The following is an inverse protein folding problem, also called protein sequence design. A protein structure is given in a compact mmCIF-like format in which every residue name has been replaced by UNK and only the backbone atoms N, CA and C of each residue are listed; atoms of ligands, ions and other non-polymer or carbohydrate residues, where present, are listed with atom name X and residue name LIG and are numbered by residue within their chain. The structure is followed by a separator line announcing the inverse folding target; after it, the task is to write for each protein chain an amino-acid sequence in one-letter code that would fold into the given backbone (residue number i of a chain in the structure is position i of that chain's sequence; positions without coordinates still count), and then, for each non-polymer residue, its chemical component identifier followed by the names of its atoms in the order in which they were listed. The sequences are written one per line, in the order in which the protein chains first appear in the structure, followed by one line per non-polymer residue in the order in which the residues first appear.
data_IF_518583261651
#
_entry.id   IF_518583261651
#
_cell.length_a   1.000
_cell.length_b   1.000
_cell.length_c   1.000
_cell.angle_alpha   90.00
_cell.angle_beta   90.00
_cell.angle_gamma   90.00
#
_symmetry.space_group_name_H-M   'P 1'
#
loop_
_entity.id
_entity.type
_entity.pdbx_description
1 polymer ?
#
# COMPACT_ATOMS: atom_id res chain seq x y z
N UNK A 1 -6.08 -3.51 13.97
CA UNK A 1 -4.44 -4.39 14.88
C UNK A 1 -4.92 -5.04 16.08
N UNK A 2 -4.24 -6.17 15.23
CA UNK A 2 -4.14 -7.40 17.02
C UNK A 2 -3.31 -7.16 17.57
N UNK A 3 -3.74 -6.71 19.06
CA UNK A 3 -2.67 -6.13 20.11
C UNK A 3 -1.45 -7.64 20.45
N UNK A 4 -2.02 -8.67 20.50
CA UNK A 4 -1.32 -9.90 21.17
C UNK A 4 -0.26 -10.19 19.95
N UNK A 5 -0.54 -10.15 19.01
CA UNK A 5 0.44 -10.69 17.77
C UNK A 5 0.77 -9.70 17.06
N UNK A 6 0.53 -8.15 17.11
CA UNK A 6 0.92 -7.08 15.71
C UNK A 6 0.57 -7.32 14.39
N UNK A 7 -0.24 -8.04 14.27
CA UNK A 7 -0.64 -8.27 12.84
C UNK A 7 -1.76 -7.34 12.72
N UNK A 8 -1.83 -6.73 11.20
CA UNK A 8 -2.37 -5.57 10.63
C UNK A 8 -3.33 -6.18 9.94
N UNK A 9 -4.81 -6.33 9.63
CA UNK A 9 -5.74 -6.43 8.57
C UNK A 9 -6.47 -5.22 8.13
N UNK A 10 -6.27 -4.70 7.19
CA UNK A 10 -6.67 -3.64 6.34
C UNK A 10 -8.47 -3.63 5.87
N UNK A 11 -9.06 -3.05 6.43
CA UNK A 11 -10.07 -3.46 6.05
C UNK A 11 -11.20 -2.22 5.40
N UNK A 12 -10.70 -1.51 4.73
CA UNK A 12 -11.05 -0.90 3.52
C UNK A 12 -10.22 0.29 3.04
N UNK A 13 -9.77 0.17 2.08
CA UNK A 13 -8.80 0.93 1.21
C UNK A 13 -9.72 1.34 0.15
N UNK A 14 -9.69 2.95 0.06
CA UNK A 14 -10.07 3.85 -1.22
C UNK A 14 -9.07 4.36 -1.88
N UNK A 15 -9.35 4.23 -3.10
CA UNK A 15 -8.15 4.95 -3.95
C UNK A 15 -8.67 6.22 -4.21
N UNK A 16 -8.55 7.05 -4.33
CA UNK A 16 -8.86 8.55 -5.51
C UNK A 16 -7.82 9.28 -6.35
N UNK A 17 -8.51 9.63 -7.69
CA UNK A 17 -7.32 10.17 -8.39
C UNK A 17 -7.90 10.85 -9.63
N UNK A 18 -7.22 11.63 -9.62
CA UNK A 18 -7.37 12.85 -10.89
C UNK A 18 -6.58 11.68 -11.95
N UNK A 19 -7.77 11.27 -13.30
CA UNK A 19 -7.27 10.59 -14.67
C UNK A 19 -7.19 11.55 -15.74
N UNK A 20 -7.83 13.00 -15.59
CA UNK A 20 -7.96 13.60 -16.39
C UNK A 20 -9.14 13.34 -17.29
N UNK A 21 -9.37 13.08 -18.47
CA UNK A 21 -10.12 12.29 -19.15
C UNK A 21 -9.78 10.37 -19.08
N UNK A 22 -11.07 10.26 -18.53
CA UNK A 22 -10.79 8.12 -18.53
C UNK A 22 -10.83 7.87 -19.73
N UNK A 23 -10.58 7.69 -20.80
CA UNK A 23 -10.64 7.15 -22.04
C UNK A 23 -11.47 5.31 -21.70
N UNK A 24 -10.52 4.56 -20.94
CA UNK A 24 -11.29 3.15 -20.27
C UNK A 24 -10.95 3.31 -18.97
N UNK A 25 -12.60 3.61 -18.27
CA UNK A 25 -12.51 3.51 -16.76
C UNK A 25 -11.89 2.38 -15.80
N UNK A 26 -12.25 1.26 -16.82
CA UNK A 26 -11.58 -0.17 -16.14
C UNK A 26 -11.05 -0.23 -15.87
N UNK A 27 -9.91 0.02 -16.81
CA UNK A 27 -8.51 -0.49 -16.95
C UNK A 27 -7.53 0.75 -16.20
N UNK A 28 -8.26 2.17 -16.09
CA UNK A 28 -7.59 3.13 -14.88
C UNK A 28 -8.26 2.39 -13.24
N UNK A 29 -9.17 1.89 -13.40
CA UNK A 29 -10.09 1.41 -11.87
C UNK A 29 -8.90 -0.01 -11.16
N UNK A 30 -8.70 -0.40 -12.78
CA UNK A 30 -7.74 -1.64 -12.40
C UNK A 30 -6.07 -1.03 -12.16
N UNK A 31 -5.74 0.00 -12.59
CA UNK A 31 -4.67 -0.10 -12.20
C UNK A 31 -4.52 0.95 -10.98
N UNK A 32 -5.22 1.33 -10.25
CA UNK A 32 -5.39 2.00 -9.12
C UNK A 32 -5.46 0.61 -7.58
N UNK A 33 -6.59 -0.39 -8.48
CA UNK A 33 -6.11 -1.68 -7.34
C UNK A 33 -4.66 -1.98 -7.10
N UNK A 34 -4.61 -2.57 -8.46
CA UNK A 34 -3.12 -2.76 -8.14
C UNK A 34 -1.89 -1.86 -7.79
N UNK A 35 -1.75 -0.89 -8.00
CA UNK A 35 -0.96 0.22 -7.53
C UNK A 35 -1.09 -0.03 -6.06
N UNK A 36 -2.53 -0.10 -5.40
CA UNK A 36 -2.67 0.15 -4.10
C UNK A 36 -2.38 -0.92 -3.12
N UNK A 37 -2.50 -2.36 -3.77
CA UNK A 37 -2.37 -3.26 -3.53
C UNK A 37 -0.83 -3.92 -3.10
N UNK A 38 0.15 -3.08 -4.33
CA UNK A 38 1.56 -3.27 -4.10
C UNK A 38 1.82 -2.06 -3.15
N UNK A 39 1.45 -0.70 -2.83
CA UNK A 39 1.53 -0.22 -2.09
C UNK A 39 1.29 -0.43 -0.20
N UNK A 40 0.36 -1.54 -0.29
CA UNK A 40 -0.43 -1.57 1.22
C UNK A 40 0.95 -3.19 1.21
N UNK A 41 0.88 -3.95 0.18
CA UNK A 41 1.66 -4.78 0.19
C UNK A 41 3.35 -4.29 1.03
N UNK A 42 4.02 -3.06 0.48
CA UNK A 42 4.95 -2.65 0.69
C UNK A 42 4.78 -1.91 2.36
N UNK A 43 3.80 -1.48 2.47
CA UNK A 43 3.89 -0.59 4.06
C UNK A 43 3.66 -1.85 4.97
N UNK A 44 3.11 -3.26 4.94
CA UNK A 44 2.95 -4.05 6.13
C UNK A 44 3.84 -5.77 5.82
N UNK A 45 4.38 -6.11 5.01
CA UNK A 45 4.59 -7.10 4.98
C UNK A 45 6.34 -7.10 3.93
N UNK A 46 6.45 -6.29 2.65
CA UNK A 46 7.64 -6.40 1.56
C UNK A 46 8.58 -5.92 2.14
N UNK A 47 9.56 -6.41 2.48
CA UNK A 47 11.34 -5.84 2.48
C UNK A 47 12.34 -6.87 1.96
N UNK A 48 13.38 -6.38 1.33
CA UNK A 48 14.87 -6.88 1.45
C UNK A 48 15.22 -7.12 2.61
N UNK A 49 15.71 -7.97 3.11
CA UNK A 49 16.61 -9.11 4.55
C UNK A 49 17.90 -9.07 3.63
N UNK A 50 18.77 -8.36 4.19
CA UNK A 50 20.37 -8.36 3.75
C UNK A 50 20.89 -9.08 5.16
N UNK A 51 21.90 -9.50 4.86
CA UNK A 51 22.87 -9.72 5.94
C UNK A 51 23.95 -8.67 5.88
N UNK A 52 25.03 -9.21 7.25
CA UNK A 52 26.20 -8.15 7.32
C UNK A 52 26.92 -8.64 5.86
N UNK A 53 27.07 -9.58 5.14
CA UNK A 53 27.79 -9.68 4.15
C UNK A 53 26.98 -9.33 3.08
N UNK A 54 26.16 -8.59 2.88
CA UNK A 54 25.35 -8.01 1.80
C UNK A 54 24.48 -9.02 0.73
N UNK A 55 24.32 -9.99 1.25
CA UNK A 55 23.55 -11.10 0.86
C UNK A 55 22.24 -11.07 1.08
N UNK A 56 21.43 -10.97 0.13
CA UNK A 56 19.69 -11.21 0.71
C UNK A 56 18.94 -12.50 1.17
N UNK A 57 18.56 -12.18 2.17
CA UNK A 57 18.52 -13.62 3.13
C UNK A 57 16.73 -14.25 2.44
N UNK A 58 15.79 -13.45 1.96
CA UNK A 58 14.83 -13.82 1.47
C UNK A 58 14.35 -13.28 -0.29
N UNK A 59 15.08 -14.07 -0.83
CA UNK A 59 15.29 -13.71 -2.38
C UNK A 59 14.34 -14.61 -2.96
N UNK A 60 13.17 -15.40 -2.14
CA UNK A 60 12.15 -16.12 -2.96
C UNK A 60 10.95 -16.08 -2.68
N UNK A 61 9.76 -16.60 -3.39
CA UNK A 61 8.70 -16.38 -2.90
C UNK A 61 8.04 -16.81 -1.85
N UNK A 62 8.94 -17.57 -0.90
CA UNK A 62 8.76 -18.40 0.32
C UNK A 62 8.94 -17.20 1.05
N UNK A 63 9.63 -16.49 1.25
CA UNK A 63 10.58 -15.35 2.41
C UNK A 63 9.86 -14.51 2.21
N UNK A 64 9.49 -13.82 1.10
CA UNK A 64 9.19 -12.54 0.10
C UNK A 64 8.22 -12.03 0.13
N UNK A 65 6.98 -11.47 1.06
CA UNK A 65 5.66 -11.26 1.07
C UNK A 65 5.03 -10.53 0.67
N UNK A 66 4.57 -11.63 -1.24
CA UNK A 66 3.36 -10.13 -1.56
C UNK A 66 2.24 -10.73 -1.00
N UNK A 67 1.36 -9.45 -0.92
CA UNK A 67 0.05 -9.78 -0.11
C UNK A 67 -0.94 -11.15 -1.41
N UNK A 68 -1.76 -11.86 -0.50
CA UNK A 68 -2.52 -12.51 -1.41
C UNK A 68 -3.72 -11.97 -1.34
N UNK A 69 -4.61 -11.85 -2.14
CA UNK A 69 -6.10 -11.75 -2.92
C UNK A 69 -7.44 -12.15 -1.18
N UNK A 70 -6.58 -12.94 -0.59
CA UNK A 70 -6.97 -12.80 0.86
C UNK A 70 -7.11 -12.25 2.01
N UNK A 71 -5.38 -11.23 1.94
CA UNK A 71 -5.26 -10.24 2.91
C UNK A 71 -5.56 -9.02 2.78
N UNK A 72 -6.15 -8.86 1.62
CA UNK A 72 -6.99 -7.25 1.45
C UNK A 72 -8.52 -7.45 1.36
N UNK A 73 -9.14 -6.15 1.46
CA UNK A 73 -10.39 -6.16 1.04
C UNK A 73 -10.76 -5.67 -0.22
N UNK A 74 -11.68 -5.57 -0.83
CA UNK A 74 -12.11 -4.91 -2.10
C UNK A 74 -11.39 -3.31 -2.52
N UNK A 75 -10.29 -3.17 -2.80
CA UNK A 75 -10.28 -1.85 -3.47
C UNK A 75 -11.34 -1.14 -3.87
N UNK A 76 -11.70 -0.15 -2.98
CA UNK A 76 -12.64 1.01 -3.69
C UNK A 76 -11.96 1.86 -4.57
N UNK A 77 -12.44 2.67 -5.52
CA UNK A 77 -11.93 3.41 -6.58
C UNK A 77 -12.78 4.31 -6.96
N UNK A 78 -12.29 5.23 -6.90
CA UNK A 78 -13.11 6.89 -7.26
C UNK A 78 -12.37 7.77 -8.24
N UNK A 79 -12.14 7.65 -9.48
CA UNK A 79 -12.15 8.25 -10.69
C UNK A 79 -12.24 9.51 -10.64
N UNK A 80 -11.74 10.87 -10.72
CA UNK A 80 -11.95 12.05 -10.85
C UNK A 80 -11.49 12.70 -12.01
N UNK A 81 -12.83 12.87 -12.58
CA UNK A 81 -12.36 13.71 -14.48
C UNK A 81 -11.84 15.30 -14.62
N UNK A 82 -10.89 15.55 -14.07
CA UNK A 82 -10.23 16.86 -14.83
C UNK A 82 -9.50 17.16 -16.03
N UNK A 83 -9.99 17.39 -16.86
CA UNK A 83 -9.41 17.17 -18.28
C UNK A 83 -8.41 18.22 -18.44
N UNK A 84 -7.10 17.24 -18.51
CA UNK A 84 -5.61 17.86 -19.13
C UNK A 84 -5.89 19.05 -20.56
N UNK A 85 -5.65 20.36 -20.19
CA UNK A 85 -5.29 21.21 -20.99
C UNK A 85 -4.30 20.96 -22.44
N UNK A 86 -3.22 20.28 -21.55
CA UNK A 86 -2.39 20.33 -22.87
C UNK A 86 -1.81 19.23 -23.30
N UNK A 87 -2.93 18.48 -23.10
CA UNK A 87 -3.29 16.39 -23.86
C UNK A 87 -4.01 16.72 -24.68
N UNK A 88 -4.20 16.69 -25.86
CA UNK A 88 -4.92 16.37 -27.05
C UNK A 88 -6.41 15.92 -26.57
N UNK A 89 -6.10 14.47 -25.90
CA UNK A 89 -7.27 13.65 -25.28
C UNK A 89 -7.95 13.73 -24.04
N UNK A 90 -7.03 15.16 -23.12
CA UNK A 90 -7.94 15.33 -21.91
C UNK A 90 -7.18 14.41 -20.72
N UNK A 91 -6.13 13.66 -20.89
CA UNK A 91 -5.80 12.28 -20.20
C UNK A 91 -4.50 13.29 -19.08
N UNK A 92 -4.40 12.00 -18.11
CA UNK A 92 -3.53 12.30 -17.02
C UNK A 92 -2.59 10.73 -16.91
N UNK A 93 -1.49 10.17 -17.00
CA UNK A 93 -0.86 9.51 -16.46
C UNK A 93 -1.07 8.57 -15.13
N UNK A 94 -2.03 7.39 -15.12
CA UNK A 94 -2.54 6.92 -13.90
C UNK A 94 -1.79 5.31 -13.84
N UNK A 95 -0.63 4.85 -14.51
CA UNK A 95 0.66 3.91 -14.26
C UNK A 95 0.82 3.43 -12.69
N UNK A 96 1.39 4.51 -12.69
CA UNK A 96 1.88 4.47 -11.34
C UNK A 96 1.06 5.25 -9.78
N UNK A 97 0.30 5.84 -10.21
CA UNK A 97 -0.46 7.08 -9.16
C UNK A 97 -0.99 6.16 -8.03
N UNK A 98 -1.39 4.86 -8.42
CA UNK A 98 -2.28 4.02 -6.96
C UNK A 98 -0.97 3.43 -6.00
N UNK A 99 0.58 3.41 -6.66
CA UNK A 99 1.36 3.05 -5.72
C UNK A 99 1.96 3.59 -4.33
N UNK A 100 1.79 5.42 -4.86
CA UNK A 100 2.03 6.46 -3.99
C UNK A 100 1.57 6.61 -2.82
N UNK A 101 0.50 6.96 -2.01
CA UNK A 101 -0.74 6.89 -1.06
C UNK A 101 0.07 5.77 -0.06
N UNK A 102 -0.47 4.88 -0.49
CA UNK A 102 -0.33 3.52 0.39
C UNK A 102 0.27 3.41 1.35
N UNK A 103 1.86 3.59 1.29
CA UNK A 103 2.35 3.36 2.05
C UNK A 103 2.52 4.42 3.66
N UNK A 104 2.18 5.75 3.23
CA UNK A 104 1.88 6.68 4.28
C UNK A 104 0.63 6.43 4.88
N UNK A 105 -0.52 6.53 4.01
CA UNK A 105 -1.88 5.81 4.52
C UNK A 105 -2.26 5.05 5.71
N UNK A 106 -1.30 3.79 5.28
CA UNK A 106 -1.10 2.47 5.89
C UNK A 106 -0.24 2.92 7.14
N UNK A 107 0.45 3.35 6.83
CA UNK A 107 1.43 3.78 8.26
C UNK A 107 0.81 4.37 9.20
N UNK A 108 -0.37 5.80 8.84
CA UNK A 108 -0.30 6.56 9.64
C UNK A 108 -1.54 5.88 9.87
N UNK A 109 -2.46 4.48 9.25
CA UNK A 109 -4.03 4.17 10.20
C UNK A 109 -2.93 2.62 11.16
N UNK A 110 -2.22 2.59 10.79
CA UNK A 110 -1.69 1.61 11.52
C UNK A 110 -1.27 1.59 13.31
N UNK A 111 -0.76 3.59 12.53
CA UNK A 111 -0.05 4.41 14.03
C UNK A 111 -1.29 4.87 15.43
N UNK A 112 -2.36 5.32 13.99
CA UNK A 112 -3.78 5.72 14.79
C UNK A 112 -4.40 4.64 15.66
N UNK A 113 -4.77 3.41 14.95
CA UNK A 113 -5.19 2.16 15.51
C UNK A 113 -4.07 2.01 16.70
N UNK A 114 -3.25 2.08 17.26
CA UNK A 114 -2.35 1.12 18.26
C UNK A 114 -1.82 2.82 19.19
N UNK A 115 -1.96 4.15 19.01
CA UNK A 115 -1.72 5.31 19.31
C UNK A 115 -0.20 5.62 19.92
N UNK A 116 0.23 5.31 18.47
CA UNK A 116 1.69 5.60 18.31
C UNK A 116 2.22 6.39 17.11
N UNK A 117 3.40 6.94 16.75
CA UNK A 117 3.97 7.05 15.89
C UNK A 117 4.52 6.07 14.98
N UNK A 118 4.22 5.62 13.79
CA UNK A 118 4.96 4.73 12.99
C UNK A 118 6.51 5.87 12.14
N UNK A 119 7.05 5.39 12.87
CA UNK A 119 8.40 5.60 11.52
C UNK A 119 9.36 4.90 11.04
N UNK A 120 8.97 3.57 10.83
CA UNK A 120 9.31 2.42 10.16
C UNK A 120 9.04 1.62 9.40
N UNK A 121 9.33 1.30 8.39
CA UNK A 121 8.10 0.37 7.30
C UNK A 121 9.03 -0.55 7.16
N UNK A 122 8.57 -2.09 6.78
CA UNK A 122 7.31 -2.15 6.70
C UNK A 122 6.55 -2.09 8.12
N UNK A 123 4.91 -2.02 8.28
CA UNK A 123 4.57 -2.26 9.77
C UNK A 123 3.98 -4.17 9.91
N UNK A 124 5.72 -4.49 9.53
CA UNK A 124 5.33 -6.19 9.82
C UNK A 124 4.86 -6.27 11.66
N UNK A 125 4.10 -7.51 11.76
CA UNK A 125 3.22 -8.04 13.15
C UNK A 125 4.35 -7.61 14.49
N UNK A 126 6.04 -8.32 14.18
CA UNK A 126 7.53 -8.15 14.89
C UNK A 126 7.21 -6.45 15.45
N UNK A 127 7.79 -5.44 14.42
CA UNK A 127 7.67 -3.89 14.44
C UNK A 127 6.59 -3.83 14.97
N UNK A 128 5.59 -3.61 14.84
CA UNK A 128 4.03 -2.94 15.04
C UNK A 128 4.01 -3.78 16.82
N UNK A 129 3.88 -5.15 16.96
CA UNK A 129 4.14 -5.81 18.01
C UNK A 129 4.99 -4.70 19.37
N UNK A 130 6.38 -4.40 19.07
CA UNK A 130 7.65 -3.80 19.51
C UNK A 130 6.92 -2.67 20.06
N UNK A 131 6.39 -1.45 19.16
CA UNK A 131 5.63 -0.53 19.31
C UNK A 131 4.51 -0.42 19.96
N UNK A 132 3.83 -1.46 20.29
CA UNK A 132 3.06 -1.69 21.29
C UNK A 132 3.54 -2.10 22.85
N UNK A 133 4.23 -2.53 22.64
CA UNK A 133 4.82 -3.46 24.22
C UNK A 133 6.11 -1.92 24.50
N UNK A 134 6.86 -1.37 23.26
CA UNK A 134 7.58 -0.19 24.47
C UNK A 134 6.77 1.09 24.44
N UNK A 135 5.66 0.90 25.39
CA UNK A 135 4.76 1.94 25.87
C UNK A 135 5.43 2.35 27.47
#
# INVERSE_FOLDING_TARGET
VDQETGKVDVTRYTAIQDAGKAIHPGYVEGQLQGGAVQGIGWALNEEYVFNKDGIMENPGFLDYRVPLASDLPMIETIIVEVPNAFHPYGVRGVGETGIIPPLAAVGYAVGNAIDRKVEELPCSPPRVLSLIKNS
#
